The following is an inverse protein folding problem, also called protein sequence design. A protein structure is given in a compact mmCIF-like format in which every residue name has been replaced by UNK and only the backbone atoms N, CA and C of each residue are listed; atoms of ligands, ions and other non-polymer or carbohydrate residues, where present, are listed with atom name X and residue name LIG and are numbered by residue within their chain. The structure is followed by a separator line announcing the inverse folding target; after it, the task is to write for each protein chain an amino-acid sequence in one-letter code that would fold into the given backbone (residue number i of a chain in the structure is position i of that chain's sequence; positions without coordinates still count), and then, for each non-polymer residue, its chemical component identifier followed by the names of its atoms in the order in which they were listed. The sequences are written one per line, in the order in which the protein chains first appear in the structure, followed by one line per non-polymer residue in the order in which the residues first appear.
data_IF_546322698781
#
_entry.id   IF_546322698781
#
_cell.length_a   1.000
_cell.length_b   1.000
_cell.length_c   1.000
_cell.angle_alpha   90.00
_cell.angle_beta   90.00
_cell.angle_gamma   90.00
#
_symmetry.space_group_name_H-M   'P 1'
#
loop_
_entity.id
_entity.type
_entity.pdbx_description
1 polymer ?
#
# COMPACT_ATOMS: atom_id res chain seq x y z
N UNK A 1 23.25 5.57 -11.85
CA UNK A 1 22.46 5.04 -12.89
C UNK A 1 21.33 5.12 -12.64
N UNK A 2 20.00 5.72 -12.83
CA UNK A 2 18.61 5.63 -12.50
C UNK A 2 18.07 4.83 -13.08
N UNK A 3 16.77 3.78 -12.35
CA UNK A 3 16.41 3.08 -12.99
C UNK A 3 15.04 3.57 -13.88
N UNK A 4 15.50 3.45 -15.40
CA UNK A 4 13.41 3.70 -15.83
C UNK A 4 12.62 3.15 -15.40
N UNK A 5 11.75 3.59 -14.63
CA UNK A 5 10.50 3.22 -13.81
C UNK A 5 9.61 3.61 -14.52
N UNK A 6 8.59 3.01 -15.41
CA UNK A 6 7.04 3.79 -15.92
C UNK A 6 6.39 2.57 -14.97
N UNK A 7 5.67 3.87 -14.65
CA UNK A 7 4.54 3.18 -13.76
C UNK A 7 2.68 2.48 -14.81
N UNK A 8 2.68 1.67 -15.11
CA UNK A 8 1.81 1.11 -15.80
C UNK A 8 0.25 1.24 -14.41
N UNK A 9 -0.84 1.96 -14.86
CA UNK A 9 -2.00 1.95 -14.21
C UNK A 9 -3.08 1.02 -15.02
N UNK A 10 -3.10 0.10 -14.57
CA UNK A 10 -4.65 -1.13 -14.87
C UNK A 10 -5.15 -1.44 -13.83
N UNK A 11 -6.45 -1.54 -14.78
CA UNK A 11 -7.85 -2.25 -13.84
C UNK A 11 -7.41 -4.30 -13.73
N UNK A 12 -7.70 -4.78 -12.17
CA UNK A 12 -7.96 -6.01 -12.29
C UNK A 12 -9.35 -6.52 -12.75
N UNK A 13 -10.17 -7.50 -13.70
CA UNK A 13 -11.24 -7.56 -13.76
C UNK A 13 -11.34 -9.16 -14.72
N UNK A 14 -11.84 -10.07 -13.90
CA UNK A 14 -12.22 -10.98 -14.43
C UNK A 14 -10.94 -12.05 -14.38
N UNK A 15 -9.89 -11.86 -14.02
CA UNK A 15 -8.86 -12.51 -13.85
C UNK A 15 -7.74 -12.03 -14.98
N UNK A 16 -7.85 -10.73 -15.42
CA UNK A 16 -7.03 -10.20 -16.52
C UNK A 16 -6.77 -8.88 -15.69
N UNK A 17 -5.59 -8.16 -15.95
CA UNK A 17 -4.61 -7.00 -15.58
C UNK A 17 -5.01 -5.76 -17.25
N UNK A 18 -6.60 -5.06 -17.18
CA UNK A 18 -6.49 -4.12 -18.45
C UNK A 18 -5.63 -3.13 -18.11
N UNK A 19 -4.53 -2.45 -19.17
CA UNK A 19 -3.89 -1.49 -18.62
C UNK A 19 -5.34 -0.17 -19.05
N UNK A 20 -4.99 0.94 -18.46
CA UNK A 20 -5.80 2.23 -18.65
C UNK A 20 -5.68 3.03 -19.91
N UNK A 21 -4.43 2.65 -20.47
CA UNK A 21 -3.55 3.10 -21.96
C UNK A 21 -2.90 2.31 -22.25
N UNK A 22 -3.02 2.89 -23.76
CA UNK A 22 -2.01 1.65 -24.54
C UNK A 22 -0.72 1.65 -24.42
N UNK A 23 -0.20 0.21 -23.88
CA UNK A 23 1.54 0.13 -23.43
C UNK A 23 1.99 -0.25 -24.89
N UNK A 24 3.26 0.56 -24.82
CA UNK A 24 4.43 0.83 -25.75
C UNK A 24 5.90 -0.86 -25.36
N UNK A 25 5.19 -1.61 -24.70
CA UNK A 25 5.82 -2.70 -24.05
C UNK A 25 6.63 -3.35 -25.80
N UNK A 26 7.94 -4.30 -25.91
CA UNK A 26 8.06 -4.92 -26.51
C UNK A 26 8.13 -6.24 -26.17
N UNK A 27 7.59 -7.11 -27.25
CA UNK A 27 7.41 -9.06 -26.84
C UNK A 27 8.44 -9.35 -26.19
N UNK A 28 7.69 -9.93 -25.26
CA UNK A 28 8.84 -10.76 -24.39
C UNK A 28 9.20 -10.31 -23.62
N UNK A 29 8.76 -8.67 -22.72
CA UNK A 29 9.32 -7.89 -22.19
C UNK A 29 8.89 -8.36 -20.66
N UNK A 30 9.80 -8.08 -19.37
CA UNK A 30 9.57 -8.62 -18.44
C UNK A 30 8.96 -7.67 -17.08
N UNK A 31 7.88 -7.89 -16.82
CA UNK A 31 7.10 -6.91 -16.23
C UNK A 31 7.09 -7.90 -14.59
N UNK A 32 7.20 -6.58 -13.23
CA UNK A 32 7.03 -7.05 -12.18
C UNK A 32 5.74 -5.50 -11.89
N UNK A 33 5.00 -6.34 -11.01
CA UNK A 33 3.43 -5.77 -10.22
C UNK A 33 3.74 -5.26 -8.93
N UNK A 34 3.63 -4.22 -8.22
CA UNK A 34 3.33 -4.01 -7.46
C UNK A 34 2.32 -3.75 -6.64
N UNK A 35 1.38 -4.73 -6.11
CA UNK A 35 0.22 -4.54 -5.34
C UNK A 35 0.40 -3.26 -3.77
N UNK A 36 -0.26 -2.09 -4.29
CA UNK A 36 -0.17 -1.20 -3.45
C UNK A 36 -1.44 -1.56 -2.87
N UNK A 37 -2.04 -2.18 -1.60
CA UNK A 37 -3.19 -2.11 -0.51
C UNK A 37 -2.69 -1.45 0.31
N UNK A 38 -3.81 -0.16 0.17
CA UNK A 38 -3.62 1.16 1.07
C UNK A 38 -4.63 1.10 1.79
N UNK A 39 -5.13 -0.03 2.27
CA UNK A 39 -6.08 -0.32 3.22
C UNK A 39 -5.79 -1.41 4.81
N UNK A 40 -4.34 -1.53 4.75
CA UNK A 40 -4.31 -2.32 5.60
C UNK A 40 -4.18 -1.87 6.98
N UNK A 41 -3.46 0.02 6.87
CA UNK A 41 -3.86 0.82 8.17
C UNK A 41 -4.76 1.02 8.69
N UNK A 42 -5.73 1.32 7.36
CA UNK A 42 -7.50 1.08 7.82
C UNK A 42 -8.12 0.15 8.25
N UNK A 43 -7.70 -0.89 8.10
CA UNK A 43 -8.58 -2.09 8.36
C UNK A 43 -8.07 -2.93 9.80
N UNK A 44 -6.72 -2.67 10.04
CA UNK A 44 -5.93 -2.91 11.52
C UNK A 44 -7.00 -1.79 12.19
N UNK A 45 -6.79 -0.66 12.19
CA UNK A 45 -7.47 0.47 13.41
C UNK A 45 -8.79 0.09 13.39
N UNK A 46 -9.82 -0.10 12.61
CA UNK A 46 -11.22 -1.05 12.43
C UNK A 46 -10.82 -2.34 13.25
N UNK A 47 -9.54 -3.00 13.01
CA UNK A 47 -9.93 -4.33 14.17
C UNK A 47 -9.59 -4.01 15.38
N UNK A 48 -8.24 -3.32 15.59
CA UNK A 48 -7.83 -2.84 17.19
C UNK A 48 -9.01 -2.16 17.57
N UNK A 49 -9.62 -1.15 16.84
CA UNK A 49 -11.09 -0.68 18.08
C UNK A 49 -11.79 -2.05 18.67
N UNK A 50 -12.63 -2.87 17.55
CA UNK A 50 -12.96 -4.28 17.90
C UNK A 50 -12.89 -4.70 19.03
N UNK A 51 -11.35 -4.88 19.21
CA UNK A 51 -10.82 -6.52 19.63
C UNK A 51 -10.64 -5.93 21.35
N UNK A 52 -9.93 -5.00 20.91
CA UNK A 52 -9.38 -4.23 22.98
C UNK A 52 -10.00 -2.69 22.81
N UNK A 53 -10.72 -2.29 23.41
CA UNK A 53 -10.93 -0.74 23.86
C UNK A 53 -9.86 0.04 24.69
N UNK A 54 -9.95 -0.90 25.91
CA UNK A 54 -9.02 0.09 27.33
C UNK A 54 -7.98 -0.81 26.95
N UNK A 55 -7.01 -0.96 26.12
CA UNK A 55 -5.98 -1.26 26.04
C UNK A 55 -5.67 0.48 25.18
N UNK A 56 -6.39 1.02 24.41
CA UNK A 56 -5.44 2.23 23.91
C UNK A 56 -6.10 3.41 24.05
N UNK A 57 -5.51 4.05 25.36
CA UNK A 57 -6.24 5.91 25.27
C UNK A 57 -5.28 6.45 24.77
N UNK A 58 -4.32 5.92 23.55
CA UNK A 58 -3.33 6.89 23.06
C UNK A 58 -4.04 7.00 21.80
N UNK A 59 -3.88 7.65 20.69
CA UNK A 59 -4.30 7.97 19.49
C UNK A 59 -3.10 7.36 18.83
N UNK A 60 -3.73 6.41 17.33
CA UNK A 60 -2.56 6.00 16.67
C UNK A 60 -1.24 6.63 16.40
N UNK A 61 -1.78 8.25 16.43
CA UNK A 61 -0.97 9.38 15.81
C UNK A 61 0.17 9.75 17.19
N UNK A 62 -0.48 9.73 18.12
CA UNK A 62 0.34 9.82 19.86
C UNK A 62 1.28 8.66 19.93
N UNK A 63 1.05 7.38 19.90
CA UNK A 63 1.75 5.97 19.15
C UNK A 63 3.18 6.86 18.56
N UNK A 64 2.75 7.16 17.28
CA UNK A 64 3.97 7.27 16.66
C UNK A 64 4.70 8.01 16.62
N UNK A 65 4.19 8.97 16.91
CA UNK A 65 4.75 10.36 17.47
C UNK A 65 6.10 9.85 18.66
N UNK A 66 5.36 9.31 19.64
CA UNK A 66 6.29 8.75 21.02
C UNK A 66 7.49 7.82 20.69
N UNK A 67 7.49 6.79 19.54
CA UNK A 67 8.42 6.05 18.84
C UNK A 67 9.14 6.65 18.03
N UNK A 68 8.86 7.87 17.38
CA UNK A 68 9.92 9.11 16.63
C UNK A 68 10.53 9.42 17.80
N UNK A 69 9.99 9.96 18.79
CA UNK A 69 11.00 10.81 19.98
C UNK A 69 11.91 9.50 20.45
N UNK A 70 11.50 8.47 20.95
CA UNK A 70 11.58 7.30 21.95
C UNK A 70 13.21 6.92 21.02
N UNK A 71 13.48 6.83 19.34
CA UNK A 71 14.62 7.12 18.65
C UNK A 71 16.12 7.87 18.58
N UNK A 72 15.30 9.17 19.24
CA UNK A 72 16.30 10.18 19.30
C UNK A 72 17.54 9.89 20.59
#
# INVERSE_FOLDING_TARGET
MGENVEVIEAVYENGVLRPLKPLKLKEGEHLVIKLHQKDIVERTEKFRKMLSPENFKESPEEYLQKLREERL
#
